data_IF_147624292347
#
_entry.id   IF_147624292347
#
_cell.length_a   1.000
_cell.length_b   1.000
_cell.length_c   1.000
_cell.angle_alpha   90.00
_cell.angle_beta   90.00
_cell.angle_gamma   90.00
#
_symmetry.space_group_name_H-M   'P 1'
#
loop_
_entity.id
_entity.type
_entity.pdbx_description
1 polymer ?
#
# COMPACT_ATOMS: atom_id res chain seq x y z
N UNK A 1 8.55 15.71 3.51
CA UNK A 1 7.01 15.41 4.14
C UNK A 1 7.17 14.21 4.86
N UNK A 2 6.60 14.28 5.75
CA UNK A 2 6.18 12.75 6.31
C UNK A 2 6.07 11.61 4.92
N UNK A 3 6.02 10.73 5.36
CA UNK A 3 6.24 9.25 4.35
C UNK A 3 7.17 9.46 3.39
N UNK A 4 7.43 9.35 2.34
CA UNK A 4 8.08 8.86 0.91
C UNK A 4 7.79 10.54 0.25
N UNK A 5 7.97 11.69 0.84
CA UNK A 5 8.04 13.25 0.77
C UNK A 5 6.79 13.47 -0.28
N UNK A 6 5.52 12.60 -0.81
CA UNK A 6 4.56 13.11 -1.54
C UNK A 6 4.91 12.02 -2.78
N UNK A 7 5.54 10.94 -2.70
CA UNK A 7 5.62 10.42 -3.57
C UNK A 7 4.86 8.71 -3.22
N UNK A 8 3.75 8.58 -4.52
CA UNK A 8 2.88 7.45 -4.55
C UNK A 8 3.54 6.59 -5.29
N UNK A 9 2.98 5.17 -4.85
CA UNK A 9 3.60 3.98 -5.45
C UNK A 9 2.28 2.94 -5.60
N UNK A 10 1.88 2.33 -6.94
CA UNK A 10 0.81 1.80 -7.35
C UNK A 10 1.50 0.35 -7.15
N UNK A 11 1.30 -0.61 -6.79
CA UNK A 11 1.82 -1.93 -6.47
C UNK A 11 1.52 -2.86 -7.51
N UNK A 12 0.81 -2.38 -8.46
CA UNK A 12 0.09 -3.13 -9.89
C UNK A 12 1.26 -4.11 -10.83
N UNK A 13 2.41 -4.56 -10.27
CA UNK A 13 3.51 -4.83 -11.26
C UNK A 13 3.09 -6.09 -11.85
N UNK A 14 2.43 -6.65 -11.53
CA UNK A 14 1.08 -8.33 -11.82
C UNK A 14 0.11 -7.36 -12.14
N UNK A 15 -0.65 -6.66 -12.73
CA UNK A 15 -1.88 -6.17 -12.58
C UNK A 15 -2.74 -6.20 -10.76
N UNK A 16 -3.79 -5.95 -10.92
CA UNK A 16 -4.59 -6.09 -9.45
C UNK A 16 -5.61 -7.09 -9.76
N UNK A 17 -6.37 -8.07 -8.45
CA UNK A 17 -6.76 -8.39 -8.28
C UNK A 17 -7.87 -7.54 -7.57
N UNK A 18 -7.27 -7.54 -6.32
CA UNK A 18 -8.47 -6.97 -4.94
C UNK A 18 -8.15 -4.89 -4.79
N UNK A 19 -8.56 -3.95 -5.51
CA UNK A 19 -10.04 -4.57 -5.45
C UNK A 19 -11.15 -4.11 -6.96
N UNK A 20 -9.85 -3.64 -8.05
CA UNK A 20 -10.35 -3.62 -9.12
C UNK A 20 -10.37 -4.20 -10.15
N UNK A 21 -9.86 -5.80 -9.83
CA UNK A 21 -9.92 -6.98 -11.20
C UNK A 21 -9.43 -5.97 -12.22
N UNK A 22 -8.78 -5.96 -12.45
CA UNK A 22 -8.01 -5.56 -13.50
C UNK A 22 -7.02 -5.85 -13.93
N UNK A 23 -6.24 -6.97 -15.11
CA UNK A 23 -4.68 -7.52 -15.55
C UNK A 23 -3.86 -6.11 -16.41
N UNK A 24 -4.92 -5.55 -16.59
CA UNK A 24 -4.01 -4.53 -17.77
C UNK A 24 -3.78 -3.51 -16.73
N UNK A 25 -4.06 -3.24 -15.34
CA UNK A 25 -3.30 -2.04 -14.57
C UNK A 25 -1.54 -2.38 -14.17
N UNK A 26 -1.20 -1.08 -14.18
CA UNK A 26 0.75 -1.48 -14.12
C UNK A 26 1.09 -0.48 -12.56
N UNK A 27 1.99 -1.36 -12.41
CA UNK A 27 3.08 -0.34 -11.45
C UNK A 27 3.70 0.59 -11.71
N UNK A 28 3.41 1.70 -10.68
CA UNK A 28 3.60 3.07 -11.34
C UNK A 28 4.06 4.07 -10.03
N UNK A 29 4.72 5.47 -10.16
CA UNK A 29 5.50 6.15 -9.26
C UNK A 29 4.56 6.97 -9.12
N UNK A 30 4.05 8.01 -8.75
CA UNK A 30 3.23 9.38 -9.04
C UNK A 30 3.77 10.35 -8.10
N UNK A 31 3.90 11.60 -8.94
CA UNK A 31 4.54 12.75 -8.32
C UNK A 31 6.20 12.65 -7.88
N UNK A 32 6.78 11.93 -8.39
CA UNK A 32 8.33 12.22 -8.81
C UNK A 32 8.80 13.27 -9.19
N UNK A 33 9.79 14.07 -8.20
CA UNK A 33 10.60 15.03 -8.71
C UNK A 33 11.79 15.08 -8.35
N UNK A 34 12.92 15.84 -8.87
CA UNK A 34 14.00 15.76 -8.55
C UNK A 34 14.58 15.64 -7.35
N UNK A 35 13.96 16.02 -6.17
CA UNK A 35 14.48 16.03 -4.42
C UNK A 35 13.82 14.68 -4.32
N UNK A 36 13.59 13.27 -4.88
CA UNK A 36 13.34 12.12 -4.19
C UNK A 36 14.91 11.31 -4.86
N UNK A 37 15.23 10.54 -3.85
CA UNK A 37 15.95 9.62 -3.47
C UNK A 37 15.72 8.07 -3.32
N UNK A 38 17.16 7.43 -3.92
CA UNK A 38 15.89 5.76 -3.61
C UNK A 38 15.46 5.35 -2.00
N UNK A 39 15.35 5.86 -0.73
CA UNK A 39 15.30 5.86 0.04
C UNK A 39 13.44 6.80 0.12
N UNK A 40 13.20 7.34 -0.77
CA UNK A 40 11.89 7.79 -0.67
C UNK A 40 11.27 6.87 -1.90
N UNK A 41 11.70 6.19 -2.73
CA UNK A 41 11.44 4.87 -3.71
C UNK A 41 10.83 3.60 -2.96
N UNK A 42 11.87 3.07 -2.20
CA UNK A 42 11.74 2.13 -1.11
C UNK A 42 10.22 2.46 -0.15
N UNK A 43 10.45 3.38 0.57
CA UNK A 43 9.46 4.18 1.62
C UNK A 43 7.76 4.05 0.90
N UNK A 44 7.55 5.00 -0.64
CA UNK A 44 6.91 4.88 -1.06
C UNK A 44 6.38 3.01 -1.65
N UNK A 45 7.14 2.38 -2.08
CA UNK A 45 7.02 1.40 -2.33
C UNK A 45 6.11 -0.14 -0.85
N UNK A 46 6.51 0.60 0.32
CA UNK A 46 5.90 -0.27 1.50
C UNK A 46 4.74 0.56 1.75
N UNK A 47 4.33 2.02 1.24
CA UNK A 47 3.07 2.62 2.00
C UNK A 47 1.97 2.10 1.08
N UNK A 48 2.68 2.09 -0.54
CA UNK A 48 1.58 1.50 -1.77
C UNK A 48 0.89 0.62 -2.13
N UNK A 49 1.94 -0.53 -0.41
CA UNK A 49 1.07 -1.87 -0.24
C UNK A 49 0.27 -1.53 0.44
N UNK A 50 0.85 -0.87 1.63
CA UNK A 50 -0.51 -0.66 2.38
C UNK A 50 -1.61 0.10 1.84
N UNK A 51 -1.46 0.78 1.33
CA UNK A 51 -2.27 1.83 0.63
C UNK A 51 -3.87 0.99 -0.24
N UNK A 52 -3.01 0.14 -0.89
CA UNK A 52 -3.30 -1.19 -1.41
C UNK A 52 -4.60 -2.38 -0.82
N UNK A 53 -3.98 -2.54 0.30
CA UNK A 53 -4.66 -3.47 1.68
C UNK A 53 -5.40 -2.27 2.12
N UNK A 54 -5.16 -1.05 2.06
CA UNK A 54 -6.19 -0.37 3.00
C UNK A 54 -7.74 -0.11 2.10
N UNK A 55 -7.55 -0.49 0.45
CA UNK A 55 -8.62 -0.06 -0.06
C UNK A 55 -9.28 -1.11 -0.14
N UNK A 56 -8.63 -2.69 -0.01
CA UNK A 56 -9.20 -3.79 0.11
C UNK A 56 -10.09 -3.85 1.53
N UNK A 57 -9.31 -3.24 2.41
CA UNK A 57 -9.75 -3.20 3.90
C UNK A 57 -11.28 -2.36 3.86
N UNK A 58 -11.35 -1.21 3.60
CA UNK A 58 -12.31 -0.13 3.00
C UNK A 58 -13.80 -0.81 2.78
N UNK A 59 -13.40 -1.74 1.24
CA UNK A 59 -14.62 -2.16 0.73
C UNK A 59 -14.77 -3.68 1.54
N UNK A 60 -13.84 -4.34 2.76
CA UNK A 60 -14.42 -5.14 2.92
C UNK A 60 -15.79 -4.51 4.57
N UNK A 61 -15.15 -3.23 5.33
CA UNK A 61 -16.02 -2.73 5.95
C UNK A 61 -17.31 -1.96 5.29
N UNK A 62 -17.43 -1.87 4.39
CA UNK A 62 -18.64 -1.98 3.92
C UNK A 62 -19.88 -2.85 4.23
N UNK A 63 -19.07 -4.09 3.94
CA UNK A 63 -20.02 -5.59 4.03
C UNK A 63 -20.52 -5.81 5.17
N UNK A 64 -19.77 -5.34 6.63
CA UNK A 64 -19.86 -5.90 7.61
C UNK A 64 -20.66 -5.09 8.51
N UNK A 65 -20.92 -5.87 9.51
CA UNK A 65 -22.35 -5.30 10.65
C UNK A 65 -21.73 -4.96 11.77
N UNK A 66 -20.04 -4.89 11.45
CA UNK A 66 -19.85 -4.30 13.15
C UNK A 66 -18.57 -4.02 13.04
N UNK A 67 -17.88 -3.35 13.84
CA UNK A 67 -16.59 -2.28 13.77
C UNK A 67 -15.02 -3.80 13.63
N UNK A 68 -14.19 -3.91 12.83
CA UNK A 68 -12.98 -4.17 12.83
C UNK A 68 -12.29 -4.36 14.42
N UNK A 69 -11.92 -5.17 15.08
CA UNK A 69 -10.99 -4.91 16.45
C UNK A 69 -10.10 -5.30 16.72
N UNK A 70 -9.75 -6.03 15.12
CA UNK A 70 -8.20 -6.39 14.97
C UNK A 70 -7.77 -7.01 13.78
N UNK A 71 -6.59 -6.69 13.49
CA UNK A 71 -5.74 -7.36 12.28
C UNK A 71 -4.99 -8.00 12.34
N UNK A 72 -5.16 -9.37 11.56
CA UNK A 72 -3.68 -10.34 12.05
C UNK A 72 -2.79 -10.21 10.81
N UNK A 73 -1.96 -9.75 10.75
CA UNK A 73 -0.62 -10.16 9.80
C UNK A 73 0.10 -10.93 10.29
N UNK A 74 0.32 -11.82 8.96
CA UNK A 74 1.43 -12.76 8.98
C UNK A 74 2.26 -12.53 7.83
N UNK A 75 3.31 -13.32 7.53
CA UNK A 75 4.25 -13.77 6.61
C UNK A 75 5.76 -12.63 6.58
N UNK A 76 6.30 -12.54 5.97
CA UNK A 76 7.35 -11.36 5.77
C UNK A 76 7.55 -10.19 6.31
N UNK A 77 6.66 -9.21 5.80
CA UNK A 77 6.36 -7.86 6.10
C UNK A 77 5.90 -7.40 7.98
N UNK A 78 5.43 -8.83 8.21
CA UNK A 78 5.03 -8.69 9.70
C UNK A 78 6.04 -9.21 10.79
N UNK A 79 7.43 -9.27 10.15
CA UNK A 79 8.92 -8.91 10.55
C UNK A 79 9.36 -8.14 11.04
N UNK A 80 9.07 -7.11 10.07
CA UNK A 80 9.50 -5.36 9.81
C UNK A 80 8.36 -4.88 10.95
N UNK A 81 9.07 -4.07 12.08
CA UNK A 81 8.73 -3.15 13.09
C UNK A 81 8.38 -1.76 12.56
N UNK A 82 9.02 -1.43 11.55
CA UNK A 82 8.56 -0.19 10.75
C UNK A 82 7.53 -0.42 10.21
N UNK A 83 7.75 -1.27 9.08
CA UNK A 83 6.12 -1.64 8.79
C UNK A 83 4.98 -1.57 9.05
N UNK A 84 4.97 -2.26 10.41
CA UNK A 84 3.41 -3.08 10.95
C UNK A 84 3.07 -1.28 11.41
N UNK A 85 4.30 -0.89 11.71
CA UNK A 85 3.76 0.80 12.25
C UNK A 85 2.72 1.51 11.08
N UNK A 86 3.00 1.42 10.31
CA UNK A 86 2.56 2.14 9.03
C UNK A 86 0.96 1.24 8.99
#
# INVERSE_FOLDING_TARGET
RPGADGLLFHPYLAGERAPLWNPDVRGSFFGLTMSHKKEHMIRAALEGVIYNLYTVYLALVECMDGPVTRIQATGGFARSEVWRQM
#
